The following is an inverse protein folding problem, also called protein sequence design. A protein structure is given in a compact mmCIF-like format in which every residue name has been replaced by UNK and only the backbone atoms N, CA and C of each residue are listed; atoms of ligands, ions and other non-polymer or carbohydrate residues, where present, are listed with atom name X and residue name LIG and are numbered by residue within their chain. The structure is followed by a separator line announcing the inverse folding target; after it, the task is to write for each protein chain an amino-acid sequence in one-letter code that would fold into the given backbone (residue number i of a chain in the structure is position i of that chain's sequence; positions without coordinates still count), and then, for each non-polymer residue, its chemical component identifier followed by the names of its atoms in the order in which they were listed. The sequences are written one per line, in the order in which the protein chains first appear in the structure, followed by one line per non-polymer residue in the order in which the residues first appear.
data_IF_853522047207
#
_entry.id   IF_853522047207
#
_cell.length_a   1.000
_cell.length_b   1.000
_cell.length_c   1.000
_cell.angle_alpha   90.00
_cell.angle_beta   90.00
_cell.angle_gamma   90.00
#
_symmetry.space_group_name_H-M   'P 1'
#
loop_
_entity.id
_entity.type
_entity.pdbx_description
1 polymer ?
#
# COMPACT_ATOMS: atom_id res chain seq x y z
N UNK A 1 -33.01 28.56 -17.10
CA UNK A 1 -32.50 26.76 -17.19
C UNK A 1 -30.90 26.77 -17.05
N UNK A 2 -30.18 25.82 -16.15
CA UNK A 2 -28.88 26.10 -15.51
C UNK A 2 -28.52 25.20 -16.13
N UNK A 3 -27.34 25.65 -17.20
CA UNK A 3 -26.14 25.32 -18.24
C UNK A 3 -25.37 24.28 -17.15
N UNK A 4 -26.04 23.03 -17.13
CA UNK A 4 -24.77 22.23 -16.03
C UNK A 4 -23.50 22.59 -16.92
N UNK A 5 -22.58 23.16 -15.61
CA UNK A 5 -21.45 23.24 -16.13
C UNK A 5 -20.36 21.60 -16.65
N UNK A 6 -19.78 21.74 -17.56
CA UNK A 6 -18.99 20.81 -18.36
C UNK A 6 -18.40 20.16 -17.03
N UNK A 7 -17.56 20.33 -16.07
CA UNK A 7 -17.11 19.88 -14.82
C UNK A 7 -18.13 19.38 -14.50
N UNK A 8 -19.60 19.48 -13.92
CA UNK A 8 -20.51 19.17 -12.88
C UNK A 8 -20.95 17.58 -13.94
N UNK A 9 -21.08 17.63 -15.30
CA UNK A 9 -21.17 16.63 -16.12
C UNK A 9 -19.66 15.55 -15.64
N UNK A 10 -18.88 15.95 -15.88
CA UNK A 10 -17.81 14.92 -16.07
C UNK A 10 -17.65 14.45 -14.98
N UNK A 11 -18.10 15.32 -13.82
CA UNK A 11 -17.73 14.56 -12.08
C UNK A 11 -18.81 13.48 -12.25
N UNK A 12 -20.30 13.42 -12.65
CA UNK A 12 -21.54 12.76 -12.52
C UNK A 12 -21.10 11.74 -13.38
N UNK A 13 -20.26 11.83 -14.46
CA UNK A 13 -20.48 10.94 -15.73
C UNK A 13 -19.51 9.75 -15.37
N UNK A 14 -18.26 10.45 -14.66
CA UNK A 14 -17.15 9.42 -14.13
C UNK A 14 -17.50 8.84 -13.28
N UNK A 15 -18.16 9.10 -11.71
CA UNK A 15 -18.91 8.42 -11.08
C UNK A 15 -19.59 7.29 -11.43
N UNK A 16 -20.68 7.87 -12.44
CA UNK A 16 -22.05 6.81 -12.78
C UNK A 16 -21.20 5.61 -13.47
N UNK A 17 -19.87 5.74 -13.98
CA UNK A 17 -19.59 4.89 -15.00
C UNK A 17 -18.73 3.77 -14.09
N UNK A 18 -17.81 4.55 -12.72
CA UNK A 18 -17.10 3.28 -12.26
C UNK A 18 -17.91 2.92 -11.10
N UNK A 19 -19.58 3.13 -10.67
CA UNK A 19 -19.99 2.39 -9.87
C UNK A 19 -20.61 0.81 -10.87
N UNK A 20 -19.94 -0.05 -10.83
CA UNK A 20 -20.00 -1.72 -11.30
C UNK A 20 -20.48 -2.60 -9.45
N UNK A 21 -20.90 -3.23 -9.34
CA UNK A 21 -21.35 -3.91 -8.59
C UNK A 21 -20.38 -4.61 -7.44
N UNK A 22 -19.96 -3.76 -6.05
CA UNK A 22 -19.24 -4.73 -5.34
C UNK A 22 -19.68 -5.93 -4.95
N UNK A 23 -19.04 -7.17 -5.12
CA UNK A 23 -19.25 -8.33 -3.71
C UNK A 23 -18.11 -8.47 -3.19
N UNK A 24 -18.12 -8.61 -1.63
CA UNK A 24 -17.05 -8.98 -0.82
C UNK A 24 -15.83 -7.98 -0.28
N UNK A 25 -16.14 -8.36 1.43
CA UNK A 25 -14.75 -8.11 2.14
C UNK A 25 -14.79 -7.68 3.38
N UNK A 26 -15.48 -8.69 4.47
CA UNK A 26 -15.49 -9.02 5.82
C UNK A 26 -13.67 -9.30 5.84
N UNK A 27 -12.92 -8.63 7.04
CA UNK A 27 -11.73 -8.88 6.69
C UNK A 27 -11.43 -9.83 7.65
N UNK A 28 -9.99 -10.92 7.62
CA UNK A 28 -10.06 -11.76 8.37
C UNK A 28 -9.60 -11.89 9.62
N UNK A 29 -10.64 -13.01 10.65
CA UNK A 29 -10.66 -13.33 11.48
C UNK A 29 -9.41 -13.93 12.13
N UNK A 30 -8.22 -13.31 12.75
CA UNK A 30 -7.11 -14.26 13.09
C UNK A 30 -7.39 -14.86 14.70
N UNK A 31 -8.27 -14.47 14.97
CA UNK A 31 -8.73 -15.01 16.68
C UNK A 31 -9.21 -16.81 16.48
N UNK A 32 -9.31 -17.48 15.30
CA UNK A 32 -9.49 -19.02 15.12
C UNK A 32 -8.06 -19.39 15.16
N UNK A 33 -7.19 -19.09 14.85
CA UNK A 33 -6.00 -19.79 15.10
C UNK A 33 -4.91 -20.17 16.08
N UNK A 34 -4.04 -20.71 16.40
CA UNK A 34 -3.33 -21.28 17.61
C UNK A 34 -2.24 -20.50 16.77
N UNK A 35 -1.51 -19.54 18.07
CA UNK A 35 0.00 -18.80 17.39
C UNK A 35 0.76 -19.78 17.74
N UNK A 36 1.70 -19.48 16.79
CA UNK A 36 2.94 -20.01 16.83
C UNK A 36 3.92 -20.05 17.86
N UNK A 37 4.42 -21.01 18.76
CA UNK A 37 5.33 -20.83 19.93
C UNK A 37 6.45 -20.17 19.23
N UNK A 38 7.33 -19.57 20.22
CA UNK A 38 9.00 -19.20 19.44
C UNK A 38 10.35 -19.95 19.69
N UNK A 39 10.97 -20.73 19.59
CA UNK A 39 12.04 -21.39 19.58
C UNK A 39 12.79 -20.03 20.61
N UNK A 40 13.93 -21.00 20.89
CA UNK A 40 14.88 -19.91 21.75
C UNK A 40 15.81 -18.91 20.64
N UNK A 41 15.52 -17.36 21.08
CA UNK A 41 16.06 -16.66 20.25
C UNK A 41 14.17 -15.76 19.54
N UNK A 42 13.68 -16.47 19.61
CA UNK A 42 12.51 -15.90 18.92
C UNK A 42 11.94 -15.63 17.68
N UNK A 43 12.62 -17.28 17.12
CA UNK A 43 12.81 -17.65 15.55
C UNK A 43 11.30 -17.96 15.65
N UNK A 44 10.42 -18.38 14.26
CA UNK A 44 9.83 -19.71 14.41
C UNK A 44 10.74 -20.82 14.12
N UNK A 45 9.97 -22.04 14.39
CA UNK A 45 10.48 -23.03 14.82
C UNK A 45 9.60 -24.01 13.50
N UNK A 46 10.92 -24.42 12.52
CA UNK A 46 10.21 -25.39 11.76
C UNK A 46 10.21 -26.63 11.70
N UNK A 47 11.62 -27.50 12.54
CA UNK A 47 11.73 -28.82 12.62
C UNK A 47 10.61 -29.33 14.33
N UNK A 48 10.89 -28.67 15.22
CA UNK A 48 10.23 -29.31 16.61
C UNK A 48 8.58 -28.95 15.92
N UNK A 49 8.70 -30.18 16.17
CA UNK A 49 7.23 -30.77 16.29
C UNK A 49 6.59 -30.99 14.50
N UNK A 50 8.01 -31.25 13.95
CA UNK A 50 7.61 -31.64 12.45
C UNK A 50 7.71 -33.28 12.23
N UNK A 51 6.75 -33.74 11.39
CA UNK A 51 6.37 -35.29 11.43
C UNK A 51 6.86 -36.21 9.92
N UNK A 52 8.60 -35.72 9.50
CA UNK A 52 9.13 -36.41 8.30
C UNK A 52 8.31 -38.04 7.90
N UNK A 53 8.14 -37.72 6.94
CA UNK A 53 7.51 -39.17 6.06
C UNK A 53 8.64 -40.35 6.05
N UNK A 54 10.01 -39.69 6.00
CA UNK A 54 11.25 -40.46 6.14
C UNK A 54 12.18 -40.26 7.58
N UNK A 55 11.60 -41.29 8.72
CA UNK A 55 12.51 -40.97 10.09
C UNK A 55 14.18 -40.85 10.43
N UNK A 56 14.64 -39.84 10.73
CA UNK A 56 15.80 -39.60 10.88
C UNK A 56 16.41 -39.64 12.18
N UNK A 57 17.44 -39.79 12.82
CA UNK A 57 18.05 -39.91 14.12
C UNK A 57 18.61 -38.23 14.06
N UNK A 58 18.78 -37.71 12.95
CA UNK A 58 19.14 -35.95 13.37
C UNK A 58 19.22 -35.11 12.45
N UNK A 59 18.29 -33.83 12.46
CA UNK A 59 18.42 -32.84 12.03
C UNK A 59 18.38 -31.65 11.91
N UNK A 60 19.59 -30.82 10.97
CA UNK A 60 19.63 -29.66 11.31
C UNK A 60 18.99 -28.65 10.15
N UNK A 61 18.54 -27.71 10.22
CA UNK A 61 18.55 -26.28 9.33
C UNK A 61 19.83 -25.55 9.84
N UNK A 62 20.15 -25.29 8.76
CA UNK A 62 21.31 -24.46 8.95
C UNK A 62 21.70 -23.09 7.72
N UNK A 63 21.73 -22.53 8.23
CA UNK A 63 22.14 -21.05 6.98
C UNK A 63 23.46 -20.97 6.82
N UNK A 64 23.33 -20.99 5.22
CA UNK A 64 24.99 -20.76 4.56
C UNK A 64 25.29 -19.88 4.02
N UNK A 65 26.56 -19.04 4.11
CA UNK A 65 26.68 -18.24 3.06
C UNK A 65 26.31 -17.78 2.09
N UNK A 66 25.95 -16.72 1.81
CA UNK A 66 25.32 -16.46 0.57
C UNK A 66 25.98 -15.69 -0.35
N UNK A 67 26.14 -15.91 -1.75
CA UNK A 67 26.94 -15.15 -2.40
C UNK A 67 27.45 -13.24 -2.51
N UNK A 68 26.03 -12.86 -1.71
CA UNK A 68 25.81 -11.73 -1.66
C UNK A 68 26.39 -10.91 -0.22
N UNK A 69 27.65 -11.88 0.76
CA UNK A 69 27.86 -11.04 1.89
C UNK A 69 28.68 -12.35 2.90
N UNK A 70 29.62 -11.58 3.71
CA UNK A 70 30.25 -12.47 4.08
C UNK A 70 29.98 -12.81 5.62
N UNK A 71 29.12 -14.11 5.72
CA UNK A 71 28.41 -14.68 6.93
C UNK A 71 28.81 -16.29 6.89
N UNK A 72 29.66 -16.60 8.33
CA UNK A 72 29.56 -17.83 8.92
C UNK A 72 28.42 -18.31 9.03
N UNK A 73 28.52 -19.67 8.32
CA UNK A 73 27.48 -21.19 8.39
C UNK A 73 27.17 -21.04 9.54
N UNK A 74 25.77 -21.02 9.89
CA UNK A 74 25.17 -21.20 11.34
C UNK A 74 24.18 -22.59 11.42
N UNK A 75 24.29 -23.18 12.57
CA UNK A 75 22.93 -23.94 13.54
C UNK A 75 21.75 -23.44 13.35
N UNK A 76 20.66 -23.09 12.85
CA UNK A 76 19.33 -22.54 13.44
C UNK A 76 18.70 -23.09 14.33
N UNK A 77 18.63 -24.20 13.89
CA UNK A 77 17.57 -25.33 14.48
C UNK A 77 17.80 -26.59 14.22
N UNK A 78 18.18 -27.52 15.27
CA UNK A 78 17.74 -29.49 14.87
C UNK A 78 17.41 -29.75 16.24
N UNK A 79 17.05 -31.32 15.89
CA UNK A 79 15.96 -31.78 16.53
C UNK A 79 16.56 -33.96 16.07
N UNK A 80 16.76 -34.19 17.16
CA UNK A 80 17.28 -35.96 17.79
C UNK A 80 18.92 -35.59 17.86
N UNK A 81 19.52 -36.73 17.55
CA UNK A 81 20.45 -36.66 18.35
C UNK A 81 22.03 -37.07 17.80
N UNK A 82 22.55 -36.70 16.91
CA UNK A 82 23.45 -36.25 16.05
C UNK A 82 23.96 -37.74 16.20
N UNK A 83 24.35 -38.17 15.03
CA UNK A 83 24.96 -39.52 14.53
C UNK A 83 24.66 -40.91 15.65
N UNK A 84 23.73 -41.19 16.09
CA UNK A 84 23.40 -41.57 17.54
C UNK A 84 23.14 -43.53 17.00
N UNK A 85 22.61 -43.27 15.56
CA UNK A 85 22.96 -44.66 14.83
C UNK A 85 24.11 -44.97 14.41
N UNK A 86 24.84 -44.12 14.03
CA UNK A 86 26.30 -44.33 13.31
C UNK A 86 26.95 -45.09 13.85
N UNK A 87 27.76 -45.74 13.29
CA UNK A 87 29.07 -47.23 13.82
C UNK A 87 30.22 -46.25 13.87
N UNK A 88 30.97 -45.20 13.14
CA UNK A 88 31.81 -44.26 13.43
C UNK A 88 30.91 -42.94 13.51
N UNK A 89 30.66 -42.64 14.89
CA UNK A 89 30.15 -41.82 15.81
C UNK A 89 30.83 -40.19 15.34
N UNK A 90 32.49 -40.46 15.65
CA UNK A 90 33.27 -39.41 15.00
C UNK A 90 33.50 -38.83 13.75
N UNK A 91 33.36 -40.11 12.40
CA UNK A 91 33.47 -39.45 11.34
C UNK A 91 32.32 -38.33 10.94
N UNK A 92 31.02 -39.65 11.77
CA UNK A 92 29.33 -38.58 10.70
C UNK A 92 29.65 -37.56 11.59
N UNK A 93 30.20 -37.01 12.74
CA UNK A 93 29.96 -35.75 13.52
C UNK A 93 31.06 -34.91 12.53
N UNK A 94 32.19 -35.47 12.01
CA UNK A 94 32.59 -34.71 11.02
C UNK A 94 32.22 -34.25 9.84
N UNK A 95 31.65 -35.12 9.31
CA UNK A 95 30.83 -35.03 7.80
C UNK A 95 29.29 -34.10 8.46
N UNK A 96 28.77 -33.98 9.31
CA UNK A 96 27.57 -32.75 9.76
C UNK A 96 28.27 -31.95 9.94
N UNK A 97 29.02 -31.31 10.55
CA UNK A 97 30.52 -30.15 10.49
C UNK A 97 30.67 -29.72 9.02
N UNK A 98 31.19 -30.73 8.46
CA UNK A 98 31.43 -30.14 7.06
C UNK A 98 30.62 -30.08 6.10
N UNK A 99 28.87 -30.33 6.36
CA UNK A 99 28.14 -30.41 5.21
C UNK A 99 27.48 -28.77 5.10
N UNK A 100 27.99 -28.69 3.42
CA UNK A 100 27.75 -27.22 2.88
C UNK A 100 27.03 -27.09 1.74
N UNK A 101 26.35 -26.49 0.61
CA UNK A 101 25.99 -26.65 -0.16
C UNK A 101 25.94 -25.09 -1.15
N UNK A 102 26.18 -25.15 -2.68
CA UNK A 102 26.39 -23.97 -2.87
C UNK A 102 25.45 -23.42 -3.74
N UNK A 103 24.40 -24.19 -3.30
CA UNK A 103 22.88 -24.10 -3.37
C UNK A 103 22.12 -24.09 -2.08
N UNK A 104 20.91 -23.61 -2.06
CA UNK A 104 19.97 -23.52 -1.13
C UNK A 104 18.78 -23.30 -1.23
N UNK A 105 17.84 -22.84 -0.14
CA UNK A 105 16.57 -22.91 -0.22
C UNK A 105 16.25 -21.60 1.01
N UNK A 106 14.95 -21.31 0.34
CA UNK A 106 14.59 -19.73 1.07
C UNK A 106 13.27 -20.43 2.05
N UNK A 107 13.42 -20.04 2.78
CA UNK A 107 12.57 -19.91 4.24
C UNK A 107 11.65 -18.67 4.51
N UNK A 108 10.63 -18.12 4.45
CA UNK A 108 9.33 -16.90 4.13
C UNK A 108 9.59 -16.26 3.18
N UNK A 109 9.54 -14.74 3.54
CA UNK A 109 9.51 -13.56 2.34
C UNK A 109 11.10 -13.07 2.44
N UNK A 110 11.39 -12.57 1.28
CA UNK A 110 12.53 -12.06 0.70
C UNK A 110 12.95 -10.41 0.54
N UNK A 111 12.76 -9.90 0.90
CA UNK A 111 13.08 -8.07 0.90
C UNK A 111 14.34 -7.65 1.15
N UNK A 112 15.31 -7.26 2.27
CA UNK A 112 16.39 -7.12 1.95
C UNK A 112 17.26 -8.05 1.83
N UNK A 113 17.62 -8.82 3.39
CA UNK A 113 17.98 -9.75 3.21
C UNK A 113 17.63 -11.50 3.61
N UNK A 114 18.33 -12.38 2.67
CA UNK A 114 18.02 -13.28 1.86
C UNK A 114 18.34 -14.38 1.95
N UNK A 115 19.00 -15.13 3.10
CA UNK A 115 19.57 -16.32 3.89
C UNK A 115 19.28 -17.24 3.00
N UNK A 116 20.24 -18.25 2.48
CA UNK A 116 20.00 -19.73 1.74
C UNK A 116 20.06 -20.46 3.16
N UNK A 117 19.43 -21.49 3.12
CA UNK A 117 19.80 -22.69 3.65
C UNK A 117 19.48 -23.84 3.44
N UNK A 118 20.34 -25.15 4.11
CA UNK A 118 20.28 -26.21 3.98
C UNK A 118 19.59 -26.87 4.86
N UNK A 119 18.95 -28.32 4.91
CA UNK A 119 19.06 -29.33 5.70
C UNK A 119 19.30 -30.18 5.56
N UNK A 120 20.25 -30.22 6.85
CA UNK A 120 21.11 -31.75 6.71
C UNK A 120 19.96 -33.10 7.63
N UNK A 121 20.47 -33.88 7.17
CA UNK A 121 19.53 -34.90 7.46
C UNK A 121 20.38 -36.63 7.96
N UNK A 122 20.95 -36.87 9.12
CA UNK A 122 21.35 -38.07 9.75
C UNK A 122 20.73 -39.56 9.49
N UNK A 123 20.82 -40.63 9.23
CA UNK A 123 20.74 -41.63 9.48
C UNK A 123 21.51 -43.03 9.66
N UNK A 124 21.81 -43.08 11.01
CA UNK A 124 23.02 -44.21 11.15
C UNK A 124 24.65 -43.36 10.25
N UNK A 125 24.99 -43.81 9.98
CA UNK A 125 26.16 -43.54 8.70
C UNK A 125 26.41 -42.57 7.78
N UNK A 126 25.03 -42.53 7.28
CA UNK A 126 24.96 -41.79 5.98
C UNK A 126 24.01 -40.37 6.13
N UNK A 127 24.98 -39.17 6.01
CA UNK A 127 24.64 -38.11 5.93
C UNK A 127 23.84 -37.13 4.84
N UNK A 128 22.65 -36.58 4.52
CA UNK A 128 22.23 -36.35 3.39
C UNK A 128 22.31 -34.61 3.48
N UNK A 129 22.67 -33.78 2.81
CA UNK A 129 21.85 -32.69 2.32
C UNK A 129 21.28 -32.16 1.37
N UNK A 130 19.80 -31.70 1.89
CA UNK A 130 18.85 -31.23 1.10
C UNK A 130 18.82 -29.72 0.99
N UNK A 131 19.28 -29.14 -0.26
CA UNK A 131 19.49 -27.68 -0.48
C UNK A 131 18.35 -27.19 -1.42
N UNK A 132 17.02 -27.90 -1.62
CA UNK A 132 16.28 -27.25 -2.65
C UNK A 132 15.01 -27.76 -2.38
N UNK A 133 13.65 -26.77 -2.27
CA UNK A 133 12.60 -27.28 -1.50
C UNK A 133 11.74 -28.29 -1.75
N UNK A 134 12.34 -28.62 -3.28
CA UNK A 134 11.52 -29.56 -3.51
C UNK A 134 12.17 -31.21 -3.12
N UNK A 135 13.38 -30.98 -2.99
CA UNK A 135 13.94 -32.25 -2.20
C UNK A 135 13.60 -32.08 -0.25
N UNK A 136 13.19 -31.14 0.55
CA UNK A 136 12.69 -30.64 2.02
C UNK A 136 11.21 -31.07 1.71
N UNK A 137 10.73 -30.65 0.48
CA UNK A 137 9.25 -31.37 0.86
C UNK A 137 8.59 -32.60 0.14
N UNK A 138 10.15 -33.59 -0.69
CA UNK A 138 9.66 -34.48 -0.23
C UNK A 138 10.25 -35.61 0.76
N UNK A 139 11.38 -35.18 1.21
CA UNK A 139 11.42 -35.55 2.55
C UNK A 139 10.43 -35.38 4.18
N UNK A 140 9.92 -34.02 3.87
CA UNK A 140 8.76 -34.26 4.84
C UNK A 140 7.72 -35.11 4.69
N UNK A 141 7.06 -35.35 3.28
CA UNK A 141 6.39 -36.33 2.89
C UNK A 141 4.65 -35.66 3.07
N UNK A 142 3.70 -36.51 3.73
CA UNK A 142 2.30 -35.64 3.91
C UNK A 142 2.59 -34.68 4.96
N UNK A 143 1.95 -33.76 5.16
CA UNK A 143 1.35 -32.96 5.95
C UNK A 143 0.47 -33.05 7.01
N UNK A 144 0.93 -33.72 7.81
CA UNK A 144 0.16 -34.43 8.96
C UNK A 144 0.16 -34.11 10.31
N UNK A 145 1.23 -32.59 10.83
CA UNK A 145 1.30 -32.21 12.05
C UNK A 145 1.54 -30.25 11.19
N UNK A 146 0.79 -29.99 12.41
CA UNK A 146 0.82 -28.27 12.50
C UNK A 146 2.67 -27.25 11.83
N UNK A 147 3.20 -28.23 12.41
CA UNK A 147 4.85 -27.81 11.81
C UNK A 147 5.06 -28.01 10.59
N UNK A 148 4.43 -29.22 10.12
CA UNK A 148 4.73 -29.29 8.87
C UNK A 148 3.83 -28.64 8.01
N UNK A 149 2.76 -27.78 7.87
CA UNK A 149 1.90 -26.34 7.14
C UNK A 149 2.91 -25.44 7.56
N UNK A 150 3.61 -24.94 8.51
CA UNK A 150 4.15 -23.86 8.90
C UNK A 150 5.92 -24.34 7.82
N UNK A 151 6.20 -25.04 7.61
CA UNK A 151 6.89 -25.02 7.11
C UNK A 151 7.11 -25.04 5.55
N UNK A 152 5.73 -26.13 5.03
CA UNK A 152 5.26 -25.95 3.72
C UNK A 152 4.52 -24.31 2.78
N UNK A 153 4.17 -23.78 4.31
CA UNK A 153 3.98 -22.10 3.77
C UNK A 153 5.18 -21.62 3.92
N UNK A 154 6.12 -21.74 4.67
CA UNK A 154 7.47 -21.21 4.93
C UNK A 154 8.65 -21.47 3.33
N UNK A 155 8.16 -22.73 3.10
CA UNK A 155 8.57 -23.15 1.70
C UNK A 155 8.14 -22.76 0.21
N UNK A 156 7.23 -21.92 0.56
CA UNK A 156 6.31 -21.43 -0.27
C UNK A 156 7.10 -19.69 -0.23
N UNK A 157 7.26 -19.57 0.66
CA UNK A 157 7.39 -18.17 0.74
C UNK A 157 6.91 -16.91 1.58
N UNK A 158 6.04 -17.41 2.20
CA UNK A 158 5.05 -16.75 3.44
C UNK A 158 5.82 -16.75 4.40
N UNK A 159 6.30 -15.76 5.26
CA UNK A 159 6.39 -15.50 6.80
C UNK A 159 5.39 -15.61 7.56
N UNK A 160 5.92 -16.79 8.42
CA UNK A 160 4.49 -16.86 9.81
C UNK A 160 5.14 -16.72 10.74
N UNK A 161 4.68 -15.98 11.76
CA UNK A 161 5.45 -15.14 12.80
C UNK A 161 4.94 -15.53 13.99
N UNK A 162 6.24 -16.21 14.83
CA UNK A 162 6.09 -16.63 15.88
C UNK A 162 5.51 -15.73 17.16
N UNK A 163 5.16 -15.39 18.05
CA UNK A 163 4.40 -14.75 19.03
C UNK A 163 4.03 -13.50 18.53
N UNK A 164 3.41 -13.49 17.01
CA UNK A 164 2.41 -12.51 16.60
C UNK A 164 1.04 -13.13 16.17
N UNK A 165 0.21 -13.14 17.47
CA UNK A 165 -1.15 -13.91 17.02
C UNK A 165 -2.01 -13.74 16.01
N UNK A 166 -2.32 -12.34 15.39
CA UNK A 166 -2.34 -11.36 14.51
C UNK A 166 -1.80 -11.48 13.29
N UNK A 167 -0.62 -12.25 12.98
CA UNK A 167 0.11 -12.07 11.99
C UNK A 167 0.72 -13.58 11.48
N UNK A 168 0.90 -14.66 12.47
CA UNK A 168 1.03 -15.86 12.44
C UNK A 168 0.06 -17.02 13.37
N UNK A 169 0.19 -18.38 12.59
CA UNK A 169 -0.52 -19.35 13.05
C UNK A 169 -1.46 -20.26 12.41
N UNK A 170 -1.46 -21.56 13.29
CA UNK A 170 -2.11 -22.19 12.40
C UNK A 170 -3.07 -22.84 12.93
N UNK A 171 -4.60 -23.90 12.19
CA UNK A 171 -5.51 -24.78 12.35
C UNK A 171 -5.96 -25.71 11.78
N UNK A 172 -6.55 -26.93 11.92
CA UNK A 172 -6.39 -28.32 11.57
C UNK A 172 -7.59 -27.08 10.37
N UNK A 173 -7.97 -28.17 9.42
CA UNK A 173 -9.73 -28.22 8.54
C UNK A 173 -9.32 -29.68 7.67
N UNK A 174 -9.80 -30.33 7.95
CA UNK A 174 -10.05 -31.41 7.99
C UNK A 174 -8.79 -32.45 7.86
N UNK A 175 -8.69 -33.08 6.85
CA UNK A 175 -7.29 -33.47 6.16
C UNK A 175 -6.31 -32.19 5.74
N UNK A 176 -6.43 -30.71 5.83
CA UNK A 176 -5.87 -30.20 5.61
C UNK A 176 -5.27 -29.33 7.00
N UNK A 177 -4.63 -28.15 6.39
CA UNK A 177 -4.06 -27.26 7.79
C UNK A 177 -4.48 -25.32 7.11
N UNK A 178 -4.77 -24.53 7.85
CA UNK A 178 -5.08 -23.33 7.48
C UNK A 178 -3.83 -22.72 8.49
N UNK A 179 -3.09 -21.70 7.68
CA UNK A 179 -1.90 -21.05 8.38
C UNK A 179 -1.94 -19.50 8.12
N UNK A 180 -2.05 -18.91 9.32
CA UNK A 180 -1.51 -17.32 9.08
C UNK A 180 -0.34 -17.05 8.76
N UNK A 181 -0.10 -16.42 7.81
CA UNK A 181 1.17 -15.90 7.29
C UNK A 181 1.36 -14.46 6.22
N UNK A 182 2.33 -14.02 6.67
CA UNK A 182 2.72 -12.72 6.20
C UNK A 182 3.61 -12.40 4.83
N UNK A 183 3.34 -11.84 4.12
CA UNK A 183 4.24 -11.72 2.47
C UNK A 183 4.60 -10.25 2.38
N UNK A 184 5.55 -9.41 1.91
CA UNK A 184 5.67 -8.18 1.67
C UNK A 184 5.44 -8.02 0.14
N UNK A 185 4.09 -7.47 -0.36
CA UNK A 185 4.14 -7.80 -1.83
C UNK A 185 4.30 -6.31 -2.31
N UNK A 186 5.11 -5.51 -1.39
CA UNK A 186 5.64 -4.19 -2.26
C UNK A 186 6.79 -3.67 -1.46
N UNK A 187 7.86 -3.95 -1.65
CA UNK A 187 9.14 -3.64 -1.41
C UNK A 187 9.72 -2.25 -1.63
N UNK A 188 8.56 -0.97 -2.38
CA UNK A 188 9.40 0.15 -2.70
C UNK A 188 7.71 0.81 -3.46
N UNK A 189 7.59 1.92 -2.49
CA UNK A 189 6.52 3.11 -2.27
C UNK A 189 5.29 2.79 -3.37
N UNK A 190 4.07 2.06 -2.44
CA UNK A 190 3.99 1.99 -1.09
C UNK A 190 4.80 0.53 -0.37
N UNK A 191 5.47 0.50 0.06
CA UNK A 191 6.09 -1.00 1.02
C UNK A 191 4.69 -1.49 1.56
N UNK A 192 4.26 -2.58 1.07
CA UNK A 192 3.40 -3.14 1.87
C UNK A 192 3.52 -4.71 1.82
N UNK A 193 2.69 -4.81 3.11
CA UNK A 193 2.49 -6.65 3.48
C UNK A 193 1.47 -7.04 3.71
N UNK A 194 1.35 -7.64 2.98
CA UNK A 194 -0.05 -8.42 3.22
C UNK A 194 0.02 -9.83 4.33
N UNK A 195 -1.08 -10.26 5.08
CA UNK A 195 -1.54 -10.95 5.53
C UNK A 195 -2.46 -12.27 4.95
N UNK A 196 -2.42 -13.25 5.10
CA UNK A 196 -2.88 -14.45 4.29
C UNK A 196 -3.29 -15.47 5.07
N UNK A 197 -4.48 -15.91 4.82
CA UNK A 197 -4.82 -17.37 5.37
C UNK A 197 -4.64 -18.45 4.27
N UNK A 198 -3.81 -19.23 4.42
CA UNK A 198 -3.13 -20.25 3.19
C UNK A 198 -3.77 -21.27 3.73
N UNK A 199 -4.58 -22.07 2.63
CA UNK A 199 -4.62 -23.95 2.55
C UNK A 199 -3.10 -24.88 2.77
N UNK A 200 -3.09 -25.35 3.25
CA UNK A 200 -1.74 -26.56 2.66
C UNK A 200 -2.44 -27.82 2.82
N UNK A 201 -2.18 -28.30 1.78
CA UNK A 201 -2.71 -29.60 1.45
C UNK A 201 -2.26 -31.16 2.04
N UNK A 202 -2.50 -32.40 2.34
CA UNK A 202 -1.89 -33.29 2.25
C UNK A 202 -0.38 -33.58 1.52
N UNK A 203 -0.89 -32.82 0.99
CA UNK A 203 0.64 -33.01 -0.13
C UNK A 203 1.99 -31.66 0.28
N UNK A 204 1.45 -30.99 1.11
CA UNK A 204 2.33 -29.15 0.94
C UNK A 204 2.02 -28.81 -0.17
N UNK A 205 1.06 -28.61 -0.74
CA UNK A 205 0.64 -27.66 -1.75
C UNK A 205 -0.02 -26.33 -0.90
N UNK A 206 0.07 -25.34 -1.24
CA UNK A 206 0.04 -24.27 -0.78
C UNK A 206 -1.03 -23.15 -1.60
N UNK A 207 -2.33 -23.18 -1.10
CA UNK A 207 -3.27 -22.25 -1.82
C UNK A 207 -3.46 -21.13 -0.79
N UNK A 208 -3.45 -19.90 -1.81
CA UNK A 208 -4.39 -18.35 -1.20
C UNK A 208 -5.62 -18.72 -1.06
N UNK A 209 -6.22 -18.62 0.60
CA UNK A 209 -7.82 -18.79 0.62
C UNK A 209 -8.19 -17.28 1.10
N UNK A 210 -7.69 -16.98 1.68
CA UNK A 210 -8.09 -15.25 1.90
C UNK A 210 -6.77 -14.10 2.09
N UNK A 211 -6.96 -12.81 2.04
CA UNK A 211 -6.09 -11.82 1.69
C UNK A 211 -6.53 -10.57 2.66
N UNK A 212 -5.52 -9.62 3.63
CA UNK A 212 -5.66 -8.90 4.01
C UNK A 212 -3.96 -7.93 3.67
N UNK A 213 -4.13 -6.81 3.50
CA UNK A 213 -3.11 -5.86 3.48
C UNK A 213 -3.27 -5.11 4.91
N UNK A 214 -1.80 -5.49 5.66
CA UNK A 214 -1.72 -5.64 7.19
C UNK A 214 -1.00 -4.27 7.42
N UNK A 215 -0.02 -3.46 6.21
CA UNK A 215 0.30 -2.39 6.53
C UNK A 215 0.48 -1.98 5.21
N UNK A 216 0.12 -0.68 4.71
CA UNK A 216 0.55 0.39 3.12
C UNK A 216 0.86 1.82 3.65
N UNK A 217 1.80 2.43 3.34
CA UNK A 217 1.92 3.64 3.23
C UNK A 217 1.68 4.40 2.07
N UNK A 218 1.12 5.03 1.36
CA UNK A 218 0.79 6.42 0.08
C UNK A 218 -0.65 6.92 0.36
N UNK A 219 -0.30 7.80 -0.02
CA UNK A 219 -0.67 9.57 0.18
C UNK A 219 -2.19 9.95 -0.33
N UNK A 220 -2.83 11.26 0.57
CA UNK A 220 -3.73 11.54 -0.15
C UNK A 220 -4.16 12.84 -0.88
N UNK A 221 -5.18 12.67 -1.91
CA UNK A 221 -5.64 13.72 -3.01
C UNK A 221 -6.70 14.88 -2.75
N UNK A 222 -6.18 15.46 -1.65
CA UNK A 222 -7.38 16.34 -1.39
C UNK A 222 -6.83 18.18 -1.15
N UNK A 223 -7.20 18.96 -1.70
CA UNK A 223 -6.82 20.52 -1.98
C UNK A 223 -5.37 20.47 -2.68
N UNK A 224 -5.74 22.32 -3.23
CA UNK A 224 -4.49 22.45 -3.93
C UNK A 224 -3.09 22.48 -3.20
N UNK A 225 -1.79 21.95 -3.60
CA UNK A 225 -0.57 22.09 -3.06
C UNK A 225 0.44 23.52 -3.15
N UNK A 226 0.11 24.20 -1.76
CA UNK A 226 1.25 25.76 -2.70
C UNK A 226 2.29 24.96 -2.62
N UNK A 227 3.03 25.46 -3.88
CA UNK A 227 4.55 25.47 -4.34
C UNK A 227 5.76 25.69 -2.88
N UNK A 228 6.56 25.19 -2.31
CA UNK A 228 7.06 25.21 -1.23
C UNK A 228 6.34 24.50 -0.21
N UNK A 229 5.28 23.94 -0.22
CA UNK A 229 5.01 23.14 0.92
C UNK A 229 5.92 21.58 1.28
N UNK A 230 6.68 21.72 2.49
CA UNK A 230 7.24 20.81 2.90
C UNK A 230 6.46 19.16 3.33
N UNK A 231 7.51 18.66 2.88
CA UNK A 231 6.77 17.02 2.78
C UNK A 231 6.88 17.03 4.33
N UNK A 232 5.79 16.19 4.66
CA UNK A 232 5.12 15.63 6.30
C UNK A 232 4.10 14.57 5.93
N UNK A 233 4.51 13.54 6.70
CA UNK A 233 3.20 12.53 6.85
C UNK A 233 2.29 12.58 7.87
N UNK A 234 0.81 12.52 7.91
CA UNK A 234 0.02 12.47 8.99
C UNK A 234 0.67 11.23 9.73
N UNK A 235 0.36 11.39 11.14
CA UNK A 235 0.44 10.27 11.84
C UNK A 235 -0.64 9.90 13.08
N UNK A 236 -0.69 9.20 13.62
CA UNK A 236 -2.15 8.60 13.95
C UNK A 236 -1.71 7.35 14.66
N UNK A 237 -2.57 7.20 15.86
CA UNK A 237 -2.52 5.60 16.86
C UNK A 237 -3.36 4.67 15.42
N UNK A 238 -4.19 4.87 14.60
CA UNK A 238 -4.53 4.51 13.69
C UNK A 238 -4.33 4.95 12.23
N UNK A 239 -4.36 3.81 10.86
CA UNK A 239 -3.75 3.99 9.61
C UNK A 239 -5.10 5.30 9.73
N UNK A 240 -6.45 4.84 9.55
CA UNK A 240 -7.61 6.31 9.24
C UNK A 240 -7.34 7.62 10.04
N UNK A 241 -6.72 7.57 11.69
CA UNK A 241 -6.44 8.51 11.79
C UNK A 241 -5.34 9.28 11.33
N UNK A 242 -4.43 8.43 10.84
CA UNK A 242 -2.74 9.64 9.76
C UNK A 242 -3.28 9.55 8.64
N UNK A 243 -4.16 9.47 8.08
CA UNK A 243 -4.90 9.21 6.84
C UNK A 243 -5.35 10.51 6.87
N UNK A 244 -6.54 10.84 7.93
CA UNK A 244 -6.98 12.08 8.35
C UNK A 244 -5.93 13.30 8.97
N UNK A 245 -5.14 13.05 9.42
CA UNK A 245 -4.12 14.04 9.94
C UNK A 245 -3.70 14.16 8.58
N UNK A 246 -3.22 13.50 7.89
CA UNK A 246 -2.34 14.26 6.11
C UNK A 246 -3.95 15.58 5.93
N UNK A 247 -4.58 14.67 5.17
CA UNK A 247 -5.83 15.28 4.64
C UNK A 247 -5.88 16.52 5.24
N UNK A 248 -5.84 17.12 6.49
CA UNK A 248 -6.30 18.14 7.49
C UNK A 248 -5.01 18.92 7.25
N UNK A 249 -3.47 17.81 7.16
CA UNK A 249 -2.72 19.27 6.98
C UNK A 249 -2.91 19.64 5.00
N UNK A 250 -3.54 19.15 4.62
CA UNK A 250 -2.84 19.52 3.24
C UNK A 250 -4.36 20.54 3.05
N UNK A 251 -5.55 20.33 3.41
CA UNK A 251 -6.18 21.47 3.40
C UNK A 251 -5.85 22.26 3.84
N UNK A 252 -5.23 22.53 4.97
CA UNK A 252 -4.37 23.89 6.11
C UNK A 252 -3.79 24.22 4.80
N UNK A 253 -2.83 23.54 4.14
CA UNK A 253 -1.70 24.38 3.00
C UNK A 253 -2.29 25.02 2.04
N UNK A 254 -3.34 24.56 1.74
CA UNK A 254 -4.61 24.82 0.70
C UNK A 254 -4.76 26.67 0.48
N UNK A 255 -5.36 26.38 2.07
CA UNK A 255 -4.78 27.82 2.35
C UNK A 255 -4.28 29.01 1.97
N UNK A 256 -2.96 28.81 1.88
CA UNK A 256 -1.67 29.41 1.48
C UNK A 256 -2.07 29.33 0.12
N UNK A 257 -2.09 27.87 -0.91
CA UNK A 257 -1.80 28.24 -2.38
C UNK A 257 -3.00 28.86 -2.48
N UNK A 258 -4.54 29.10 -2.28
CA UNK A 258 -5.40 29.83 -2.60
C UNK A 258 -5.18 31.66 -2.66
N UNK A 259 -4.15 31.70 -1.54
CA UNK A 259 -4.16 33.14 -1.00
C UNK A 259 -2.70 33.71 -2.10
N UNK A 260 -1.71 32.44 -2.42
CA UNK A 260 -0.77 32.93 -3.41
C UNK A 260 -1.36 33.14 -4.42
N UNK A 261 -1.94 32.05 -5.12
CA UNK A 261 -3.09 32.31 -6.14
C UNK A 261 -3.76 33.53 -6.60
N UNK A 262 -4.46 33.99 -5.86
CA UNK A 262 -5.23 35.05 -6.01
C UNK A 262 -4.24 36.53 -5.97
N UNK A 263 -3.20 36.70 -5.26
CA UNK A 263 -1.88 37.20 -5.34
C UNK A 263 -1.74 37.63 -6.72
N UNK A 264 -0.87 36.25 -7.60
CA UNK A 264 -0.29 36.01 -8.57
C UNK A 264 -1.68 36.39 -9.47
N UNK A 265 -2.88 35.81 -9.62
CA UNK A 265 -4.00 36.26 -10.68
C UNK A 265 -3.70 37.76 -10.60
N UNK A 266 -3.98 38.78 -9.50
CA UNK A 266 -4.15 39.69 -9.80
C UNK A 266 -2.58 40.88 -10.05
N UNK A 267 -1.64 40.07 -9.91
CA UNK A 267 -0.54 40.74 -10.24
C UNK A 267 -0.21 40.54 -11.71
N UNK A 268 -1.04 39.73 -12.43
CA UNK A 268 -0.75 39.23 -13.95
C UNK A 268 -2.47 39.59 -14.58
N UNK A 269 -2.91 40.81 -13.80
CA UNK A 269 -4.22 41.21 -14.17
C UNK A 269 -5.38 40.33 -15.08
N UNK A 270 -5.63 39.62 -13.95
CA UNK A 270 -6.74 38.60 -13.88
C UNK A 270 -8.07 39.29 -13.56
N UNK A 271 -9.20 38.96 -14.41
CA UNK A 271 -10.76 39.57 -13.81
C UNK A 271 -10.56 39.54 -12.24
N UNK A 272 -11.21 40.33 -11.60
CA UNK A 272 -11.35 40.67 -10.02
C UNK A 272 -12.32 39.52 -10.08
N UNK A 273 -13.50 38.85 -10.48
CA UNK A 273 -14.02 37.90 -10.38
C UNK A 273 -12.91 36.33 -10.19
N UNK A 274 -12.06 36.18 -11.02
CA UNK A 274 -11.41 34.83 -10.79
C UNK A 274 -10.34 35.20 -9.34
N UNK A 275 -10.27 36.77 -9.18
CA UNK A 275 -9.22 36.65 -7.50
C UNK A 275 -10.13 36.43 -6.52
N UNK A 276 -11.42 37.20 -6.57
CA UNK A 276 -12.66 36.83 -5.38
C UNK A 276 -12.75 35.60 -5.12
N UNK A 277 -12.83 34.83 -6.33
CA UNK A 277 -13.22 33.46 -6.23
C UNK A 277 -12.23 32.44 -5.77
N UNK A 278 -10.60 32.97 -6.17
CA UNK A 278 -9.76 31.99 -5.45
C UNK A 278 -9.31 32.63 -3.75
N UNK A 279 -9.89 33.88 -3.15
CA UNK A 279 -10.11 34.20 -2.03
C UNK A 279 -11.76 33.27 -1.62
N UNK A 280 -12.35 33.02 -1.92
CA UNK A 280 -13.09 32.23 -1.75
C UNK A 280 -12.88 30.95 -1.39
N UNK A 281 -12.42 30.44 -2.18
CA UNK A 281 -11.91 29.36 -1.94
C UNK A 281 -10.77 28.63 -1.10
N UNK A 282 -9.50 30.13 -0.65
CA UNK A 282 -9.47 29.59 0.47
C UNK A 282 -9.98 30.02 1.90
N UNK A 283 -11.16 30.33 1.41
CA UNK A 283 -12.08 30.65 2.90
C UNK A 283 -12.92 28.97 3.36
N UNK A 284 -12.80 28.33 2.02
CA UNK A 284 -13.53 27.32 1.77
C UNK A 284 -12.80 26.23 2.98
N UNK A 285 -11.68 26.47 2.47
CA UNK A 285 -10.28 25.00 2.81
C UNK A 285 -9.95 25.76 4.51
N UNK A 286 -9.86 26.84 5.05
CA UNK A 286 -10.06 27.10 6.37
C UNK A 286 -11.35 26.23 7.15
N UNK A 287 -12.14 25.69 6.46
CA UNK A 287 -13.14 24.85 7.09
C UNK A 287 -12.70 23.71 6.94
N UNK A 288 -11.97 23.24 5.98
CA UNK A 288 -12.40 22.01 5.19
C UNK A 288 -10.81 21.32 5.91
N UNK A 289 -9.87 21.98 6.40
CA UNK A 289 -8.91 21.79 7.35
C UNK A 289 -9.11 21.45 8.93
N UNK A 290 -10.48 22.50 9.02
CA UNK A 290 -11.46 22.22 10.53
C UNK A 290 -11.61 21.16 11.06
N UNK A 291 -12.61 20.54 9.68
CA UNK A 291 -12.91 19.84 9.73
C UNK A 291 -12.32 18.35 9.68
N UNK A 292 -11.75 18.19 9.05
CA UNK A 292 -10.63 16.81 8.63
C UNK A 292 -9.94 16.96 10.19
N UNK A 293 -9.90 17.51 10.76
CA UNK A 293 -8.86 18.11 11.74
C UNK A 293 -9.81 17.35 13.15
N UNK A 294 -11.21 17.64 13.13
CA UNK A 294 -11.76 16.74 13.78
C UNK A 294 -12.30 15.66 13.11
N UNK A 295 -12.18 15.06 12.06
CA UNK A 295 -11.99 13.51 11.68
C UNK A 295 -10.49 12.86 12.16
N UNK A 296 -10.39 13.91 11.44
CA UNK A 296 -8.51 12.57 12.44
C UNK A 296 -8.52 12.79 13.99
N UNK A 297 -8.81 13.73 14.95
CA UNK A 297 -8.36 13.39 16.57
C UNK A 297 -9.52 12.25 16.58
N UNK A 298 -10.88 12.02 15.75
CA UNK A 298 -11.94 11.17 16.02
C UNK A 298 -11.09 9.82 15.51
N UNK A 299 -10.46 9.50 15.02
CA UNK A 299 -9.76 8.30 14.30
C UNK A 299 -8.38 8.38 15.18
N UNK A 300 -8.19 8.81 16.40
CA UNK A 300 -6.88 8.86 17.29
C UNK A 300 -5.29 9.47 16.05
N UNK A 301 -5.71 10.69 15.55
CA UNK A 301 -5.16 11.10 14.61
C UNK A 301 -4.27 12.15 15.21
N UNK A 302 -2.97 12.39 14.75
CA UNK A 302 -2.24 13.41 15.54
C UNK A 302 -1.98 14.70 14.66
N UNK A 303 -2.40 15.51 13.82
CA UNK A 303 -2.60 16.65 13.54
C UNK A 303 -1.30 17.65 13.55
N UNK A 304 -0.21 18.51 12.72
CA UNK A 304 0.57 18.89 12.24
C UNK A 304 0.36 20.34 11.64
N UNK A 305 0.71 21.41 11.69
CA UNK A 305 0.41 22.17 10.82
C UNK A 305 1.82 22.18 9.69
N UNK A 306 0.79 22.48 8.32
CA UNK A 306 1.93 22.59 7.67
C UNK A 306 2.80 23.51 7.41
N UNK A 307 4.12 23.59 6.60
CA UNK A 307 5.41 24.55 7.01
C UNK A 307 4.99 24.62 5.30
N UNK A 308 4.93 25.67 4.51
CA UNK A 308 4.83 26.25 3.54
C UNK A 308 6.13 27.25 3.66
N UNK A 309 7.12 27.02 2.82
CA UNK A 309 7.98 28.12 2.19
C UNK A 309 7.71 29.29 1.50
N UNK A 310 7.86 30.67 1.69
CA UNK A 310 7.44 32.00 0.63
C UNK A 310 8.21 31.51 -0.53
N UNK A 311 7.10 31.80 -1.25
CA UNK A 311 8.11 31.85 -2.61
C UNK A 311 7.57 33.22 -3.28
N UNK A 312 8.78 33.87 -4.53
CA UNK A 312 8.24 35.28 -4.83
C UNK A 312 6.81 35.32 -5.95
N UNK A 313 6.62 35.76 -6.19
CA UNK A 313 5.13 35.93 -6.97
C UNK A 313 6.28 35.40 -8.56
N UNK A 314 5.12 33.93 -9.29
CA UNK A 314 5.36 33.01 -10.19
C UNK A 314 5.36 33.84 -11.40
N UNK A 315 5.93 33.42 -12.40
CA UNK A 315 5.37 34.15 -14.08
C UNK A 315 4.24 33.31 -14.16
N UNK A 316 3.64 33.67 -15.21
CA UNK A 316 2.14 33.40 -15.60
C UNK A 316 2.40 32.08 -16.12
N UNK A 317 3.89 31.68 -17.07
CA UNK A 317 3.55 30.24 -17.11
C UNK A 317 3.78 29.11 -15.97
N UNK A 318 4.68 29.69 -15.09
CA UNK A 318 4.59 29.01 -14.04
C UNK A 318 3.45 28.65 -12.80
N UNK A 319 2.45 29.54 -13.24
CA UNK A 319 1.11 29.79 -12.46
C UNK A 319 0.48 28.66 -13.18
N UNK A 320 0.21 28.75 -15.03
CA UNK A 320 -0.35 27.91 -15.71
C UNK A 320 0.19 26.21 -15.50
N UNK A 321 1.11 26.31 -15.62
CA UNK A 321 1.56 24.67 -15.29
C UNK A 321 1.05 24.22 -14.17
N UNK A 322 1.35 24.85 -13.29
CA UNK A 322 0.70 24.56 -11.72
C UNK A 322 -0.99 24.65 -11.32
N UNK A 323 -1.41 25.27 -11.81
CA UNK A 323 -2.53 25.10 -12.38
C UNK A 323 -3.84 24.13 -12.73
N UNK A 324 -2.39 23.94 -13.93
CA UNK A 324 -2.69 22.37 -14.74
C UNK A 324 -2.64 20.90 -14.28
N UNK A 325 -1.63 21.27 -13.16
CA UNK A 325 -1.58 20.31 -12.43
C UNK A 325 -2.21 20.45 -11.39
N UNK A 326 -2.07 20.92 -10.78
CA UNK A 326 -2.73 20.92 -9.29
C UNK A 326 -4.61 21.60 -9.27
N UNK A 327 -4.42 22.39 -10.15
CA UNK A 327 -6.11 22.67 -10.19
C UNK A 327 -6.57 21.97 -10.99
N UNK A 328 -6.70 21.87 -12.43
CA UNK A 328 -7.09 21.30 -13.28
C UNK A 328 -7.67 19.65 -13.23
N UNK A 329 -6.25 19.20 -12.73
CA UNK A 329 -6.00 17.64 -12.88
C UNK A 329 -6.44 16.70 -10.66
N UNK A 330 -5.38 17.82 -10.16
CA UNK A 330 -5.63 17.06 -8.86
C UNK A 330 -6.62 17.35 -8.03
N UNK A 331 -7.33 18.73 -8.13
CA UNK A 331 -8.48 19.35 -7.20
C UNK A 331 -9.78 18.73 -8.40
N UNK A 332 -9.84 18.58 -9.48
CA UNK A 332 -10.77 17.58 -10.17
C UNK A 332 -10.91 16.73 -9.42
N UNK A 333 -9.92 15.69 -9.80
CA UNK A 333 -10.10 14.37 -9.16
C UNK A 333 -10.13 13.95 -7.90
N UNK A 334 -9.70 14.96 -7.02
CA UNK A 334 -9.83 14.99 -5.02
C UNK A 334 -11.12 15.03 -5.03
N UNK A 335 -12.04 16.38 -5.86
CA UNK A 335 -13.65 15.97 -5.50
C UNK A 335 -14.05 15.30 -6.10
N UNK A 336 -13.62 14.35 -7.15
CA UNK A 336 -14.23 12.52 -7.58
C UNK A 336 -14.35 11.87 -6.10
N UNK A 337 -13.00 11.76 -5.74
CA UNK A 337 -12.38 10.78 -4.62
C UNK A 337 -13.64 10.87 -3.62
N UNK A 338 -13.76 12.58 -3.40
CA UNK A 338 -15.06 13.29 -2.25
C UNK A 338 -15.88 12.70 -2.22
N UNK A 339 -16.54 12.61 -3.64
CA UNK A 339 -18.08 11.99 -3.90
C UNK A 339 -17.75 10.82 -3.60
N UNK A 340 -16.94 10.39 -4.14
CA UNK A 340 -17.13 8.51 -3.49
C UNK A 340 -17.65 8.26 -1.95
N UNK A 341 -16.21 8.58 -1.23
CA UNK A 341 -16.22 9.03 0.34
C UNK A 341 -17.41 9.54 0.36
N UNK A 342 -18.25 10.23 0.32
CA UNK A 342 -19.39 10.71 0.32
C UNK A 342 -20.50 10.06 0.78
N UNK A 343 -20.04 8.88 -0.60
CA UNK A 343 -21.15 7.87 -0.86
C UNK A 343 -20.73 6.03 -0.24
N UNK A 344 -19.52 6.31 0.08
CA UNK A 344 -19.47 4.99 0.25
C UNK A 344 -18.03 4.49 1.87
N UNK A 345 -18.11 5.57 2.18
CA UNK A 345 -17.73 5.55 3.56
C UNK A 345 -18.57 5.17 4.82
N UNK A 346 -18.20 4.06 5.70
CA UNK A 346 -18.99 3.01 6.67
C UNK A 346 -19.79 4.40 7.76
N UNK A 347 -18.72 5.47 8.30
CA UNK A 347 -18.87 6.38 9.72
C UNK A 347 -20.41 7.51 8.60
N UNK A 348 -21.27 7.73 8.85
CA UNK A 348 -22.23 8.47 8.76
C UNK A 348 -21.55 9.90 8.57
N UNK A 349 -20.76 10.42 9.46
CA UNK A 349 -20.29 11.03 9.60
C UNK A 349 -19.32 11.60 8.69
N UNK A 350 -18.64 10.87 8.49
CA UNK A 350 -17.67 11.05 6.97
C UNK A 350 -18.29 11.12 5.91
N UNK A 351 -19.34 10.51 5.59
CA UNK A 351 -20.15 10.47 4.38
C UNK A 351 -20.62 12.17 4.35
N UNK A 352 -21.09 12.63 5.12
CA UNK A 352 -21.76 13.51 5.43
C UNK A 352 -20.50 14.97 5.34
N UNK A 353 -19.79 15.20 6.03
CA UNK A 353 -18.10 15.85 5.75
C UNK A 353 -17.61 16.08 4.52
N UNK A 354 -17.36 14.54 4.07
CA UNK A 354 -16.89 14.09 2.69
C UNK A 354 -17.74 14.74 1.49
N UNK A 355 -19.01 14.92 1.33
CA UNK A 355 -20.11 15.09 0.35
C UNK A 355 -20.16 16.61 0.94
N UNK A 356 -19.83 17.58 1.90
CA UNK A 356 -19.86 18.98 1.66
C UNK A 356 -18.46 19.34 0.67
N UNK A 357 -17.21 18.47 1.71
CA UNK A 357 -16.13 19.36 0.59
C UNK A 357 -15.70 18.78 -0.51
N UNK A 358 -16.85 17.74 -1.41
CA UNK A 358 -16.62 17.08 -2.29
C UNK A 358 -16.89 18.34 -3.38
N UNK A 359 -18.81 18.90 -3.01
CA UNK A 359 -19.52 20.03 -3.64
C UNK A 359 -18.15 21.62 -3.69
N UNK A 360 -17.29 21.81 -2.45
CA UNK A 360 -16.93 22.94 -2.26
C UNK A 360 -15.64 22.78 -3.08
N UNK A 361 -14.83 21.45 -3.51
CA UNK A 361 -13.84 21.40 -4.19
C UNK A 361 -14.48 21.11 -5.78
N UNK A 362 -15.79 20.98 -6.00
CA UNK A 362 -15.92 20.93 -7.42
C UNK A 362 -16.34 22.50 -7.23
N UNK A 363 -16.77 23.14 -6.95
CA UNK A 363 -16.16 25.04 -7.78
C UNK A 363 -14.86 25.16 -7.45
N UNK A 364 -14.05 24.64 -6.88
CA UNK A 364 -12.28 25.13 -7.11
C UNK A 364 -12.02 24.33 -8.40
N UNK A 365 -12.30 23.06 -8.62
CA UNK A 365 -11.80 22.86 -10.01
C UNK A 365 -12.44 23.55 -11.08
N UNK A 366 -13.28 24.12 -10.99
CA UNK A 366 -14.52 25.33 -11.68
C UNK A 366 -13.92 26.45 -11.63
N UNK A 367 -12.78 26.96 -10.80
CA UNK A 367 -11.86 28.27 -10.57
C UNK A 367 -10.61 27.71 -11.03
N UNK A 368 -10.18 26.75 -11.41
CA UNK A 368 -8.96 26.30 -12.28
C UNK A 368 -8.83 26.34 -13.38
N UNK A 369 -9.82 25.55 -13.86
CA UNK A 369 -10.52 25.56 -15.48
C UNK A 369 -10.46 26.47 -15.92
N UNK A 370 -11.26 27.88 -15.17
CA UNK A 370 -11.55 29.18 -15.56
C UNK A 370 -10.33 29.95 -16.25
N UNK A 371 -9.54 29.65 -14.90
CA UNK A 371 -8.19 30.29 -14.82
C UNK A 371 -7.12 29.68 -16.39
N UNK A 372 -7.36 28.48 -16.25
CA UNK A 372 -6.34 27.98 -17.62
C UNK A 372 -6.88 28.76 -18.79
N UNK A 373 -8.77 28.84 -19.21
CA UNK A 373 -9.36 29.35 -20.32
C UNK A 373 -8.63 30.93 -20.63
N UNK A 374 -8.29 31.79 -18.59
CA UNK A 374 -7.96 33.24 -19.22
C UNK A 374 -6.29 33.46 -19.29
N UNK A 375 -5.49 32.28 -18.88
CA UNK A 375 -3.96 32.28 -19.38
C UNK A 375 -3.93 31.51 -20.73
N UNK A 376 -4.20 30.49 -21.09
CA UNK A 376 -3.77 30.38 -22.03
C UNK A 376 -3.60 30.85 -23.61
N UNK A 377 -4.74 32.49 -24.05
CA UNK A 377 -4.61 32.54 -25.19
C UNK A 377 -3.34 33.54 -24.57
N UNK A 378 -2.61 34.37 -23.23
CA UNK A 378 -1.22 35.21 -23.15
C UNK A 378 0.07 34.11 -22.96
N UNK A 379 -0.01 33.26 -23.03
CA UNK A 379 0.79 32.17 -23.05
C UNK A 379 1.47 31.99 -24.85
N UNK A 380 2.87 32.60 -25.54
CA UNK A 380 3.05 31.77 -26.20
C UNK A 380 2.89 30.06 -27.08
N UNK A 381 2.98 29.57 -28.24
CA UNK A 381 2.62 28.52 -28.25
C UNK A 381 3.68 27.47 -27.46
N UNK A 382 5.17 27.77 -27.33
CA UNK A 382 5.69 26.95 -26.68
C UNK A 382 5.56 26.83 -24.64
N UNK A 383 4.89 27.78 -24.61
CA UNK A 383 4.58 27.46 -22.68
C UNK A 383 3.08 26.96 -22.64
N UNK A 384 2.24 27.15 -23.96
CA UNK A 384 1.30 26.05 -23.68
C UNK A 384 1.37 24.66 -24.06
N UNK A 385 2.73 23.94 -24.62
CA UNK A 385 3.04 23.36 -24.99
C UNK A 385 3.41 22.08 -23.37
N UNK A 386 4.02 23.10 -23.05
CA UNK A 386 4.79 23.11 -21.47
C UNK A 386 3.51 22.83 -20.51
N UNK A 387 2.74 23.66 -20.69
CA UNK A 387 1.33 23.28 -19.87
C UNK A 387 0.59 22.24 -20.20
N UNK A 388 0.21 21.85 -21.44
CA UNK A 388 -0.10 20.48 -22.19
C UNK A 388 0.75 19.49 -21.34
N UNK A 389 1.57 19.66 -21.43
CA UNK A 389 2.86 18.36 -21.10
C UNK A 389 2.60 18.27 -19.48
N UNK A 390 2.64 19.20 -18.69
CA UNK A 390 2.13 18.94 -17.65
C UNK A 390 1.09 18.58 -16.73
N UNK A 391 -0.22 19.12 -17.59
CA UNK A 391 -1.56 18.25 -17.67
C UNK A 391 -1.54 17.23 -18.01
N UNK A 392 -0.95 16.37 -19.12
CA UNK A 392 -0.57 14.80 -19.28
C UNK A 392 0.09 14.21 -18.23
N UNK A 393 1.23 14.69 -17.69
CA UNK A 393 2.20 14.24 -16.84
C UNK A 393 1.37 14.20 -15.55
N UNK A 394 0.76 14.93 -14.64
CA UNK A 394 -0.54 15.12 -13.79
C UNK A 394 -1.44 13.97 -13.93
N UNK A 395 -2.11 13.72 -15.01
CA UNK A 395 -3.03 12.55 -15.68
C UNK A 395 -2.79 11.27 -15.21
N UNK A 396 -1.47 11.16 -15.43
CA UNK A 396 -0.39 9.54 -15.60
C UNK A 396 -0.14 9.70 -14.25
N UNK A 397 0.60 10.40 -14.01
CA UNK A 397 0.71 10.17 -12.19
C UNK A 397 -0.73 9.88 -11.42
N UNK A 398 -1.64 10.50 -11.46
CA UNK A 398 -3.05 9.92 -11.13
C UNK A 398 -3.33 8.43 -11.09
N UNK A 399 -3.34 8.14 -13.12
CA UNK A 399 -3.09 6.41 -13.16
C UNK A 399 -2.00 5.53 -12.32
N UNK A 400 -0.84 5.79 -12.25
CA UNK A 400 0.05 5.19 -11.45
C UNK A 400 -0.61 5.23 -9.94
N UNK A 401 -1.19 6.39 -9.29
CA UNK A 401 -1.67 6.77 -7.62
C UNK A 401 -2.86 5.59 -8.07
N UNK A 402 -3.86 5.65 -8.70
CA UNK A 402 -4.92 4.76 -8.29
C UNK A 402 -4.72 3.27 -8.76
N UNK A 403 -3.10 2.33 -9.42
CA UNK A 403 -2.91 1.13 -9.41
C UNK A 403 -2.69 0.67 -7.93
N UNK A 404 -1.82 1.91 -6.99
CA UNK A 404 -1.70 1.09 -5.77
C UNK A 404 -3.00 0.65 -4.66
N UNK A 405 -2.54 -0.14 -3.75
CA UNK A 405 -3.49 -0.77 -3.40
C UNK A 405 -3.91 0.35 -1.85
N UNK A 406 -5.17 0.16 -1.70
CA UNK A 406 -5.74 1.38 -0.51
C UNK A 406 -5.86 0.48 0.75
N UNK A 407 -5.43 0.76 1.72
CA UNK A 407 -5.35 -0.14 3.48
C UNK A 407 -7.22 -0.42 3.24
N UNK A 408 -7.21 -1.69 3.93
CA UNK A 408 -8.85 -2.05 4.06
C UNK A 408 -9.65 -1.42 4.57
N UNK A 409 -8.95 -0.87 5.74
CA UNK A 409 -9.51 0.53 7.16
C UNK A 409 -9.78 1.94 6.41
N UNK A 410 -9.07 2.26 4.95
CA UNK A 410 -9.68 3.07 5.04
C UNK A 410 -10.46 3.26 3.87
N UNK A 411 -10.06 2.12 2.79
CA UNK A 411 -11.47 1.90 2.13
C UNK A 411 -12.94 1.75 3.19
N UNK A 412 -13.00 1.00 4.46
CA UNK A 412 -14.15 0.62 4.69
C UNK A 412 -14.29 2.07 5.81
N UNK A 413 -13.53 2.72 6.30
CA UNK A 413 -13.69 3.93 7.16
C UNK A 413 -13.29 5.06 6.73
N UNK A 414 -12.72 5.51 6.21
CA UNK A 414 -12.67 7.01 4.96
C UNK A 414 -13.27 6.84 3.78
N UNK A 415 -14.05 5.74 3.22
CA UNK A 415 -14.39 5.63 2.27
C UNK A 415 -13.66 6.30 1.03
N UNK A 416 -12.56 5.49 0.94
CA UNK A 416 -11.68 5.78 -0.02
C UNK A 416 -11.81 4.77 -1.29
N UNK A 417 -11.74 4.45 -2.39
CA UNK A 417 -12.14 3.77 -3.12
C UNK A 417 -10.88 2.72 -3.17
N UNK A 418 -11.24 1.53 -3.21
CA UNK A 418 -10.21 0.25 -3.30
C UNK A 418 -9.83 0.36 -4.66
N UNK A 419 -8.21 -0.70 -4.60
CA UNK A 419 -7.57 -0.11 -6.31
C UNK A 419 -8.73 -0.32 -7.54
N UNK A 420 -9.49 -1.35 -7.50
CA UNK A 420 -10.62 -1.30 -8.89
C UNK A 420 -11.17 -0.18 -9.09
N UNK A 421 -11.79 0.03 -8.20
CA UNK A 421 -12.89 1.35 -7.82
C UNK A 421 -11.77 2.30 -8.71
N UNK A 422 -10.43 3.15 -7.54
CA UNK A 422 -9.71 3.78 -8.49
C UNK A 422 -9.32 3.85 -9.61
N UNK A 423 -8.68 2.78 -9.88
CA UNK A 423 -8.50 2.44 -11.89
C UNK A 423 -9.52 2.29 -12.51
N UNK A 424 -10.74 2.33 -12.23
CA UNK A 424 -11.66 2.63 -12.45
C UNK A 424 -12.14 4.67 -12.94
N UNK A 425 -11.95 5.56 -11.62
CA UNK A 425 -12.46 6.29 -11.57
C UNK A 425 -11.07 7.00 -12.43
N UNK A 426 -9.77 6.67 -11.94
CA UNK A 426 -8.77 7.64 -12.60
C UNK A 426 -8.70 7.75 -14.57
N UNK A 427 -9.04 6.36 -14.86
CA UNK A 427 -8.91 5.95 -16.36
C UNK A 427 -10.50 6.97 -17.09
N UNK A 428 -11.29 6.89 -16.41
CA UNK A 428 -12.68 7.41 -16.92
C UNK A 428 -12.64 8.55 -16.58
N UNK A 429 -11.76 9.74 -15.53
CA UNK A 429 -11.44 10.58 -15.55
C UNK A 429 -10.02 11.31 -16.33
N UNK A 430 -9.28 10.59 -16.69
CA UNK A 430 -8.26 10.74 -17.69
C UNK A 430 -9.16 11.11 -19.03
N UNK A 431 -9.79 10.11 -19.85
CA UNK A 431 -10.72 10.22 -20.67
C UNK A 431 -11.64 11.16 -20.96
N UNK A 432 -12.28 11.57 -20.00
CA UNK A 432 -13.13 12.58 -19.68
C UNK A 432 -12.56 13.90 -20.37
N UNK A 433 -11.21 14.12 -19.47
CA UNK A 433 -9.71 15.66 -19.21
C UNK A 433 -9.77 15.42 -21.00
N UNK A 434 -9.30 14.17 -21.65
CA UNK A 434 -8.73 14.61 -22.75
C UNK A 434 -9.80 14.67 -23.70
N UNK A 435 -10.70 14.51 -23.52
CA UNK A 435 -12.52 14.66 -24.48
C UNK A 435 -12.59 16.05 -24.06
N UNK A 436 -12.81 16.48 -23.41
CA UNK A 436 -13.25 17.89 -22.81
C UNK A 436 -12.37 18.72 -23.59
N UNK A 437 -10.52 18.62 -23.36
CA UNK A 437 -9.78 19.48 -23.78
C UNK A 437 -9.93 19.50 -25.64
N UNK A 438 -10.40 18.68 -26.09
CA UNK A 438 -10.19 18.07 -27.51
C UNK A 438 -11.06 19.27 -28.37
N UNK A 439 -12.71 19.45 -27.15
CA UNK A 439 -14.03 19.94 -27.41
C UNK A 439 -13.66 21.61 -27.55
N UNK A 440 -12.49 21.99 -26.66
CA UNK A 440 -12.91 23.66 -25.84
C UNK A 440 -11.53 24.25 -27.55
N UNK A 441 -10.65 23.65 -28.33
CA UNK A 441 -10.41 23.44 -29.40
C UNK A 441 -10.58 23.75 -30.65
N UNK A 442 -11.97 23.63 -30.59
CA UNK A 442 -12.65 23.90 -32.56
C UNK A 442 -13.77 25.49 -31.94
#
# INVERSE_FOLDING_TARGET
MASSNPIDKILLRVLSLSLAPLAGGCGIDTSVFEPIPCASEGRTPYLAGAEPGAPADYVELRMIASPSGAMTPSALESVGEKCSGAADRPACEEEIAAATSTKGFRLGDCVDYCPDHILIVNTGDEVTVLDTRDAVRAWLGPVDAPADAVLAASLAGYTVRCSKPDEGGVRPDGDAYEVLATRYTATCAPIERTLYVLGVDAGGGVQELETEVIESESGACVGRRPAGLLRAAGRGATPVGAYFANVARLEAASVWAFDVLGRELAHHGAPRPLVERARAAGRDEVRHARVMRRLSARYGGRWQPPRVEPRPVRSLEELAIDNATEGCVRETYGALVGMWQGRFARDPLVRRVMARVARDEARHAKLSWAIDVWARPRLSAAERRRVDEARRGALSALEEEARREVAPALVVHAGMPGREAARRLSRNFAEAIVAGAAGVGA
#
